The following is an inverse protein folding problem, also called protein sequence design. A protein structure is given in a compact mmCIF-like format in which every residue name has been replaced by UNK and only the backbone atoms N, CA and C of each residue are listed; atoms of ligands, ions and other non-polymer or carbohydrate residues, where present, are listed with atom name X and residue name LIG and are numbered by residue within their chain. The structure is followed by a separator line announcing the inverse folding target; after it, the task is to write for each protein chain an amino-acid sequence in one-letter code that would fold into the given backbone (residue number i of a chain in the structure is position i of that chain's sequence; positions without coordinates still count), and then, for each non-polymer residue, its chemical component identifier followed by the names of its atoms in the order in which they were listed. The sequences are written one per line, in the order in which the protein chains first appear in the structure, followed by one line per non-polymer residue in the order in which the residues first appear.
data_IF_283626735962
#
_entry.id   IF_283626735962
#
_cell.length_a   1.000
_cell.length_b   1.000
_cell.length_c   1.000
_cell.angle_alpha   90.00
_cell.angle_beta   90.00
_cell.angle_gamma   90.00
#
_symmetry.space_group_name_H-M   'P 1'
#
loop_
_entity.id
_entity.type
_entity.pdbx_description
1 polymer ?
#
# COMPACT_ATOMS: atom_id res chain seq x y z
N UNK A 1 -15.97 14.31 4.40
CA UNK A 1 -15.06 13.17 3.82
C UNK A 1 -13.33 12.53 4.29
N UNK A 2 -13.16 11.32 4.97
CA UNK A 2 -11.91 11.14 5.18
C UNK A 2 -11.11 11.33 4.06
N UNK A 3 -10.01 11.69 3.82
CA UNK A 3 -8.74 10.95 3.36
C UNK A 3 -8.13 10.16 4.41
N UNK A 4 -7.51 8.98 4.11
CA UNK A 4 -6.54 7.88 4.59
C UNK A 4 -5.17 8.43 4.74
N UNK A 5 -4.31 9.03 5.92
CA UNK A 5 -3.03 8.81 5.23
C UNK A 5 -2.23 7.61 5.33
N UNK A 6 -1.13 7.60 4.97
CA UNK A 6 -0.16 6.22 4.89
C UNK A 6 1.10 6.71 4.77
N UNK A 7 1.60 6.39 5.82
CA UNK A 7 3.33 6.25 5.37
C UNK A 7 3.85 4.97 4.55
N UNK A 8 4.47 5.29 3.29
CA UNK A 8 5.28 3.98 2.72
C UNK A 8 6.24 4.17 2.27
N UNK A 9 7.19 3.06 2.25
CA UNK A 9 8.54 3.21 1.98
C UNK A 9 8.97 2.46 0.83
N UNK A 10 10.14 2.94 0.30
CA UNK A 10 10.49 1.71 -1.06
C UNK A 10 10.53 0.81 -0.44
N UNK A 11 10.05 -0.34 -1.60
CA UNK A 11 10.01 -1.91 -0.89
C UNK A 11 11.95 -2.20 -1.26
N UNK A 12 12.23 -2.87 -0.44
CA UNK A 12 13.43 -3.35 -0.01
C UNK A 12 14.25 -4.53 -0.95
N UNK A 13 15.31 -3.90 -1.63
CA UNK A 13 15.76 -5.02 -2.64
C UNK A 13 16.55 -5.99 -2.23
N UNK A 14 16.29 -7.23 -2.76
CA UNK A 14 16.87 -8.86 -1.87
C UNK A 14 16.27 -9.56 -1.53
N UNK A 15 14.63 -8.55 -0.96
CA UNK A 15 13.34 -9.41 -0.27
C UNK A 15 12.58 -9.60 -1.20
N UNK A 16 12.14 -11.06 -1.15
CA UNK A 16 10.34 -11.30 -1.86
C UNK A 16 9.66 -10.86 -0.92
N UNK A 17 8.48 -11.18 -1.58
CA UNK A 17 7.32 -10.60 -0.89
C UNK A 17 6.86 -11.01 0.13
N UNK A 18 7.19 -12.65 0.19
CA UNK A 18 6.93 -13.37 1.42
C UNK A 18 8.07 -12.73 2.60
N UNK A 19 9.22 -12.57 2.65
CA UNK A 19 9.67 -11.76 3.32
C UNK A 19 9.61 -10.53 4.10
N UNK A 20 9.23 -9.75 2.84
CA UNK A 20 8.36 -8.62 3.56
C UNK A 20 7.09 -8.62 4.39
N UNK A 21 6.32 -9.90 4.33
CA UNK A 21 4.83 -10.02 4.93
C UNK A 21 5.39 -10.06 6.50
N UNK A 22 6.31 -11.49 6.24
CA UNK A 22 6.76 -11.58 7.45
C UNK A 22 7.61 -10.65 8.64
N UNK A 23 8.03 -9.32 7.94
CA UNK A 23 8.56 -8.27 8.43
C UNK A 23 7.61 -7.55 9.26
N UNK A 24 6.45 -7.94 8.76
CA UNK A 24 5.16 -6.73 8.94
C UNK A 24 5.06 -6.50 8.25
N UNK A 25 4.98 -5.85 7.03
CA UNK A 25 5.08 -5.33 5.64
C UNK A 25 4.16 -5.75 4.84
N UNK A 26 3.36 -5.57 4.16
CA UNK A 26 2.56 -5.11 3.03
C UNK A 26 3.43 -4.96 1.82
N UNK A 27 3.46 -6.00 0.52
CA UNK A 27 4.15 -5.64 -0.34
C UNK A 27 3.11 -4.44 -1.35
N UNK A 28 3.24 -3.28 -2.13
CA UNK A 28 2.56 -3.51 -3.04
C UNK A 28 2.77 -2.39 -4.12
N UNK A 29 1.94 -1.59 -5.03
CA UNK A 29 2.49 -0.71 -6.01
C UNK A 29 2.16 0.61 -6.37
N UNK A 30 2.87 1.27 -6.44
CA UNK A 30 1.84 3.02 -6.78
C UNK A 30 2.32 3.05 -8.36
N UNK A 31 1.38 3.24 -9.68
CA UNK A 31 1.29 3.52 -10.51
C UNK A 31 0.14 4.42 -11.05
N UNK A 32 0.55 5.13 -12.09
CA UNK A 32 -0.72 6.23 -12.58
C UNK A 32 -0.33 6.91 -13.75
N UNK A 33 -0.93 8.37 -14.36
CA UNK A 33 -0.25 8.85 -15.58
C UNK A 33 0.63 9.68 -14.54
N UNK A 34 2.00 9.77 -15.71
CA UNK A 34 3.11 10.46 -15.61
C UNK A 34 4.18 10.27 -14.88
N UNK A 35 4.23 8.60 -14.08
CA UNK A 35 5.27 8.28 -13.42
C UNK A 35 5.02 6.77 -13.33
N UNK A 36 6.06 6.05 -13.26
CA UNK A 36 6.79 4.76 -12.79
C UNK A 36 6.33 3.96 -12.06
N UNK A 37 5.19 2.77 -12.72
CA UNK A 37 5.02 1.50 -11.19
C UNK A 37 6.64 2.07 -10.30
N UNK A 38 5.62 2.02 -9.53
CA UNK A 38 7.26 1.82 -8.18
C UNK A 38 6.63 1.25 -7.47
N UNK A 39 7.26 0.26 -6.93
CA UNK A 39 7.01 -1.07 -5.82
C UNK A 39 7.33 -0.71 -4.60
N UNK A 40 6.79 -0.53 -3.64
CA UNK A 40 6.82 -0.04 -2.53
C UNK A 40 5.83 -1.02 -1.18
N UNK A 41 6.29 -0.88 0.36
CA UNK A 41 6.16 -1.56 0.95
C UNK A 41 5.31 -0.64 2.36
N UNK A 42 4.09 -0.94 2.79
CA UNK A 42 3.66 -0.43 3.75
C UNK A 42 3.52 -1.29 5.41
N UNK A 43 3.68 -0.49 6.07
CA UNK A 43 3.04 -1.65 7.60
C UNK A 43 1.39 -1.70 7.46
N UNK A 44 1.69 -3.47 7.41
CA UNK A 44 0.39 -4.06 7.80
C UNK A 44 -0.74 -3.61 8.48
N UNK A 45 -0.25 -3.58 9.93
CA UNK A 45 -1.17 -2.95 10.85
C UNK A 45 -2.06 -1.40 10.91
N UNK A 46 -0.67 -0.57 10.32
CA UNK A 46 -1.44 0.46 9.24
C UNK A 46 -2.47 0.42 8.60
N UNK A 47 -1.80 -0.18 7.74
CA UNK A 47 -2.80 -0.45 6.65
C UNK A 47 -4.44 -1.08 6.73
N UNK A 48 -4.26 -2.05 7.69
CA UNK A 48 -5.78 -2.90 7.67
C UNK A 48 -6.13 -1.64 8.61
N UNK A 49 -5.56 -0.65 10.19
CA UNK A 49 -6.11 0.00 10.52
C UNK A 49 -6.52 1.34 9.61
N UNK A 50 -6.55 1.79 8.74
CA UNK A 50 -6.30 2.77 8.12
C UNK A 50 -7.67 2.22 6.70
N UNK A 51 -7.46 1.18 6.36
CA UNK A 51 -8.67 0.56 5.14
C UNK A 51 -9.93 0.36 5.94
N UNK A 52 -10.21 -0.09 7.22
CA UNK A 52 -11.54 0.17 8.15
C UNK A 52 -12.28 1.11 7.91
N UNK A 53 -11.40 2.13 8.18
CA UNK A 53 -12.00 3.94 8.13
C UNK A 53 -12.28 4.02 7.07
N UNK A 54 -11.55 3.97 5.64
CA UNK A 54 -11.62 4.28 4.55
C UNK A 54 -11.58 3.48 3.17
N UNK A 55 -12.47 2.36 3.18
CA UNK A 55 -11.95 1.47 2.00
C UNK A 55 -12.21 1.74 0.94
N UNK A 56 -13.17 3.50 0.50
CA UNK A 56 -13.28 3.94 -0.92
C UNK A 56 -12.78 5.36 -1.20
N UNK A 57 -12.17 5.61 0.00
CA UNK A 57 -11.62 6.87 -0.14
C UNK A 57 -10.29 7.07 -0.85
N UNK A 58 -10.21 8.28 -0.91
CA UNK A 58 -8.68 9.02 -1.24
C UNK A 58 -7.73 8.78 -0.41
N UNK A 59 -6.59 7.88 -0.64
CA UNK A 59 -5.56 7.95 0.37
C UNK A 59 -4.15 8.77 -0.13
N UNK A 60 -3.32 9.75 0.64
CA UNK A 60 -2.85 10.41 0.88
C UNK A 60 -1.91 9.56 1.76
N UNK A 61 -0.55 9.45 0.68
CA UNK A 61 0.48 8.24 0.63
C UNK A 61 1.71 9.66 0.89
N UNK A 62 2.84 8.91 1.48
CA UNK A 62 4.44 9.58 1.82
C UNK A 62 4.91 9.08 1.64
N UNK A 63 5.67 8.76 0.68
CA UNK A 63 6.92 8.18 0.38
C UNK A 63 8.33 8.75 0.29
N UNK A 64 8.65 9.11 1.24
CA UNK A 64 9.52 9.81 1.89
C UNK A 64 9.46 11.46 1.88
N UNK A 65 9.93 12.15 0.99
CA UNK A 65 9.70 13.37 0.85
C UNK A 65 8.42 14.03 0.27
N UNK A 66 7.86 12.95 -0.77
CA UNK A 66 7.19 13.25 -1.72
C UNK A 66 5.37 12.80 -1.31
N UNK A 67 4.62 13.41 -1.18
CA UNK A 67 3.13 12.72 -1.29
C UNK A 67 2.62 12.21 -2.74
N UNK A 68 1.82 11.57 -1.88
CA UNK A 68 0.80 10.99 -3.37
C UNK A 68 -0.63 10.88 -2.92
N UNK A 69 -1.65 11.84 -3.99
CA UNK A 69 -3.04 11.15 -3.59
C UNK A 69 -3.04 9.93 -4.97
N UNK A 70 -3.86 8.73 -4.16
CA UNK A 70 -4.25 7.45 -4.57
C UNK A 70 -5.22 6.93 -4.11
N UNK A 71 -5.55 5.84 -5.02
CA UNK A 71 -6.89 4.92 -4.78
C UNK A 71 -6.23 3.67 -4.45
N UNK A 72 -6.90 2.97 -4.06
CA UNK A 72 -6.85 1.20 -4.05
C UNK A 72 -7.19 1.00 -5.18
N UNK A 73 -6.66 0.22 -5.95
CA UNK A 73 -7.06 -0.51 -7.44
C UNK A 73 -7.10 -1.75 -7.32
N UNK A 74 -6.30 -2.32 -6.39
CA UNK A 74 -6.54 -3.64 -6.08
C UNK A 74 -6.01 -4.15 -5.16
N UNK A 75 -6.93 -5.00 -4.56
CA UNK A 75 -6.41 -5.54 -2.31
C UNK A 75 -6.32 -6.88 -3.00
N UNK A 76 -5.54 -7.46 -2.82
CA UNK A 76 -5.01 -9.00 -2.85
C UNK A 76 -4.96 -10.03 -1.37
N UNK A 77 -5.81 -10.53 -0.80
CA UNK A 77 -5.99 -11.19 0.20
C UNK A 77 -5.78 -12.90 -0.12
N UNK A 78 -5.58 -13.81 1.18
CA UNK A 78 -5.68 -15.14 1.17
C UNK A 78 -6.87 -15.25 2.22
N UNK A 79 -7.91 -15.46 1.24
CA UNK A 79 -9.40 -15.61 2.51
C UNK A 79 -9.14 -17.37 3.10
N UNK A 80 -8.23 -18.12 2.69
CA UNK A 80 -8.17 -19.04 3.70
C UNK A 80 -7.32 -18.56 5.28
N UNK A 81 -6.82 -17.61 5.10
CA UNK A 81 -6.24 -17.00 6.27
C UNK A 81 -6.48 -15.64 6.76
N UNK A 82 -7.36 -15.07 5.60
CA UNK A 82 -7.40 -13.75 6.16
C UNK A 82 -6.31 -12.71 5.84
N UNK A 83 -4.86 -13.16 5.26
CA UNK A 83 -3.85 -12.67 5.51
C UNK A 83 -3.82 -11.77 3.92
N UNK A 84 -3.48 -10.24 4.37
CA UNK A 84 -3.26 -9.48 3.06
C UNK A 84 -2.14 -10.01 2.45
N UNK A 85 -2.10 -9.86 1.15
CA UNK A 85 -1.12 -10.50 0.29
C UNK A 85 -0.49 -8.95 -0.09
N UNK A 86 -1.15 -8.24 -1.00
CA UNK A 86 -0.40 -7.33 -1.55
C UNK A 86 -1.59 -6.24 -2.37
N UNK A 87 -1.33 -4.60 -2.16
CA UNK A 87 -1.97 -4.09 -2.44
C UNK A 87 -1.32 -3.25 -3.65
N UNK A 88 -2.32 -2.77 -5.18
CA UNK A 88 -1.84 -1.66 -5.90
C UNK A 88 -2.72 -0.62 -5.57
N UNK A 89 -2.09 0.52 -6.11
CA UNK A 89 -2.69 2.06 -5.75
C UNK A 89 -2.16 2.46 -7.14
N UNK A 90 -3.44 3.66 -7.27
CA UNK A 90 -3.28 4.11 -8.47
C UNK A 90 -3.79 5.47 -8.26
N UNK A 91 -2.49 6.26 -9.02
CA UNK A 91 -2.88 8.15 -8.59
C UNK A 91 -4.10 8.43 -9.34
N UNK A 92 -4.65 9.30 -8.67
CA UNK A 92 -6.05 9.98 -9.02
C UNK A 92 -5.84 11.11 -9.78
#
# INVERSE_FOLDING_TARGET
MANAKLTITAREEGKNPRQIRQAGFLPGSLYGKGIEAKSIQVNTHDFEMAYKNNQEGTWELELGKEKFNAKIQELQMNYATNELLNVEFTLV
#
